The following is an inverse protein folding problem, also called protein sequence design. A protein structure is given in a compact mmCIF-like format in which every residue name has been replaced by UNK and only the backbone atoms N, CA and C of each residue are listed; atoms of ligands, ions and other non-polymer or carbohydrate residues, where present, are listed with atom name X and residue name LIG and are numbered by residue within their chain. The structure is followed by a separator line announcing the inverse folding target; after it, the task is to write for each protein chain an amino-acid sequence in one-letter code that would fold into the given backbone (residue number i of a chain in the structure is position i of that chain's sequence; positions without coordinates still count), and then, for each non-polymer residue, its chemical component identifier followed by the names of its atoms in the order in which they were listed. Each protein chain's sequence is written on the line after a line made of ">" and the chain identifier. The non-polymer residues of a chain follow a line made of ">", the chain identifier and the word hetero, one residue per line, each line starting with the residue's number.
data_IF_006187096990
#
_entry.id   IF_006187096990
#
_cell.length_a   1.000
_cell.length_b   1.000
_cell.length_c   1.000
_cell.angle_alpha   90.00
_cell.angle_beta   90.00
_cell.angle_gamma   90.00
#
_symmetry.space_group_name_H-M   'P 1'
#
loop_
_entity.id
_entity.type
_entity.pdbx_description
1 polymer ?
#
# COMPACT_ATOMS: atom_id res chain seq x y z
N UNK A 1 -11.67 7.25 26.28
CA UNK A 1 -11.10 8.39 25.41
C UNK A 1 -12.54 9.22 24.56
N UNK A 2 -12.30 10.23 24.97
CA UNK A 2 -13.53 10.84 23.83
C UNK A 2 -12.97 11.80 22.90
N UNK A 3 -13.15 11.26 21.75
CA UNK A 3 -12.68 11.99 20.16
C UNK A 3 -13.69 12.36 19.04
N UNK A 4 -13.95 13.73 19.44
CA UNK A 4 -14.84 14.45 18.54
C UNK A 4 -14.55 13.99 17.16
N UNK A 5 -14.85 13.28 16.46
CA UNK A 5 -14.63 13.24 15.21
C UNK A 5 -15.86 13.64 14.26
N UNK A 6 -15.54 14.19 13.23
CA UNK A 6 -16.15 14.41 12.39
C UNK A 6 -16.40 13.05 11.28
N UNK A 7 -18.15 12.71 10.69
CA UNK A 7 -18.68 12.23 10.29
C UNK A 7 -17.93 11.72 9.10
N UNK A 8 -17.82 12.73 8.07
CA UNK A 8 -17.07 12.62 6.78
C UNK A 8 -15.10 12.10 7.46
N UNK A 9 -14.56 12.35 8.57
CA UNK A 9 -13.46 11.83 8.89
C UNK A 9 -13.33 10.22 9.13
N UNK A 10 -14.51 9.78 9.58
CA UNK A 10 -14.70 8.70 10.19
C UNK A 10 -15.24 7.65 9.06
N UNK A 11 -15.78 8.42 8.57
CA UNK A 11 -16.05 7.31 7.11
C UNK A 11 -14.93 7.24 6.04
N UNK A 12 -13.68 8.33 5.75
CA UNK A 12 -13.09 8.29 5.27
C UNK A 12 -11.76 6.71 6.07
N UNK A 13 -11.49 7.22 6.90
CA UNK A 13 -11.29 5.80 7.65
C UNK A 13 -11.13 4.35 7.60
N UNK A 14 -13.29 4.69 7.69
CA UNK A 14 -13.56 3.13 7.50
C UNK A 14 -13.35 2.67 6.34
N UNK A 15 -12.76 3.73 4.94
CA UNK A 15 -13.08 2.92 3.77
C UNK A 15 -11.32 2.37 3.56
N UNK A 16 -10.54 3.22 4.01
CA UNK A 16 -9.27 2.83 4.68
C UNK A 16 -9.36 1.31 5.16
N UNK A 17 -10.27 0.76 6.20
CA UNK A 17 -9.95 -0.20 6.41
C UNK A 17 -10.23 -1.29 5.74
N UNK A 18 -11.88 -0.66 4.93
CA UNK A 18 -12.15 -1.75 4.12
C UNK A 18 -11.66 -1.96 3.54
N UNK A 19 -10.61 -1.02 2.51
CA UNK A 19 -9.89 -1.81 1.53
C UNK A 19 -8.55 -2.13 1.72
N UNK A 20 -8.38 -1.87 2.82
CA UNK A 20 -7.31 -2.39 3.58
C UNK A 20 -6.41 -3.73 2.60
N UNK A 21 -7.03 -4.50 2.19
CA UNK A 21 -6.49 -5.74 2.04
C UNK A 21 -5.83 -5.39 0.54
N UNK A 22 -6.48 -4.70 -0.38
CA UNK A 22 -6.25 -4.00 -1.77
C UNK A 22 -5.08 -3.22 -1.53
N UNK A 23 -4.95 -2.38 -0.37
CA UNK A 23 -3.77 -1.25 -0.44
C UNK A 23 -2.66 -2.27 -0.24
N UNK A 24 -2.87 -3.13 0.38
CA UNK A 24 -1.78 -3.69 1.07
C UNK A 24 -0.81 -4.79 -0.17
N UNK A 25 -1.99 -5.54 -1.13
CA UNK A 25 -1.25 -6.01 -2.17
C UNK A 25 -0.65 -5.08 -3.33
N UNK A 26 -1.40 -3.55 -3.63
CA UNK A 26 -1.37 -3.00 -4.61
C UNK A 26 0.20 -2.37 -3.91
N UNK A 27 0.72 -1.82 -2.69
CA UNK A 27 1.78 -1.50 -2.33
C UNK A 27 2.93 -2.73 -2.52
N UNK A 28 2.55 -3.86 -1.99
CA UNK A 28 3.47 -4.93 -2.76
C UNK A 28 3.86 -5.09 -4.10
N UNK A 29 3.02 -4.52 -4.79
CA UNK A 29 3.15 -4.91 -6.21
C UNK A 29 3.67 -3.93 -6.57
N UNK A 30 3.60 -2.81 -6.11
CA UNK A 30 4.60 -1.50 -6.35
C UNK A 30 5.90 -1.29 -5.95
N UNK A 31 5.94 -2.37 -4.87
CA UNK A 31 7.59 -2.59 -4.32
C UNK A 31 8.02 -3.66 -5.10
N UNK A 32 7.61 -4.57 -5.97
CA UNK A 32 7.70 -5.41 -6.55
C UNK A 32 8.67 -5.23 -7.92
N UNK A 33 7.66 -4.22 -8.61
CA UNK A 33 7.97 -3.73 -9.94
C UNK A 33 8.41 -2.77 -10.18
N UNK A 34 9.01 -1.97 -8.80
CA UNK A 34 10.12 -1.48 -8.61
C UNK A 34 9.57 0.06 -9.26
N UNK A 35 8.21 0.50 -8.95
CA UNK A 35 7.27 1.61 -8.96
C UNK A 35 7.77 2.49 -7.63
N UNK A 36 7.70 1.89 -6.80
CA UNK A 36 8.06 3.02 -5.33
C UNK A 36 9.06 3.42 -5.45
N UNK A 37 10.30 2.62 -6.06
CA UNK A 37 11.41 2.74 -6.06
C UNK A 37 11.92 4.03 -6.87
N UNK A 38 11.09 3.90 -7.99
CA UNK A 38 11.69 4.96 -9.32
C UNK A 38 10.93 5.81 -8.93
N UNK A 39 9.59 6.23 -8.25
CA UNK A 39 9.36 7.75 -7.88
C UNK A 39 10.16 7.79 -6.58
N UNK A 40 10.74 7.48 -5.79
CA UNK A 40 11.77 7.58 -5.12
C UNK A 40 12.96 8.48 -5.43
N UNK A 41 13.26 7.56 -6.43
CA UNK A 41 14.63 8.19 -7.39
C UNK A 41 14.46 9.09 -7.96
N UNK A 42 12.78 9.89 -8.03
CA UNK A 42 12.74 11.10 -8.99
C UNK A 42 12.59 12.31 -8.25
N UNK A 43 12.60 11.86 -6.98
CA UNK A 43 12.77 13.59 -6.26
C UNK A 43 13.93 14.49 -6.38
N UNK A 44 13.79 15.09 -6.31
CA UNK A 44 12.28 16.37 -5.93
C UNK A 44 11.54 16.51 -6.62
N UNK A 45 11.44 16.52 -8.16
CA UNK A 45 11.28 16.96 -9.48
C UNK A 45 9.56 15.83 -9.69
N UNK A 46 9.42 14.69 -9.06
CA UNK A 46 8.44 13.74 -9.03
C UNK A 46 8.59 13.33 -10.82
N UNK A 47 7.65 12.36 -10.90
CA UNK A 47 7.54 11.34 -12.33
C UNK A 47 6.13 11.84 -12.66
N UNK A 48 5.77 11.48 -13.73
CA UNK A 48 4.82 11.34 -14.69
C UNK A 48 4.48 9.77 -14.63
N UNK A 49 3.12 9.75 -15.17
CA UNK A 49 2.44 8.25 -15.37
C UNK A 49 3.56 7.50 -16.54
N UNK A 50 3.36 8.70 -17.76
CA UNK A 50 3.86 7.94 -18.59
C UNK A 50 5.46 7.39 -18.89
N UNK A 51 6.40 8.46 -18.02
CA UNK A 51 7.76 7.89 -17.77
C UNK A 51 7.55 6.72 -16.82
N UNK A 52 7.02 6.43 -16.03
CA UNK A 52 6.83 5.31 -15.33
C UNK A 52 6.48 3.63 -16.34
N UNK A 53 5.28 4.24 -16.95
CA UNK A 53 5.25 3.17 -18.09
C UNK A 53 6.07 2.72 -19.01
N UNK A 54 7.67 4.32 -19.22
CA UNK A 54 8.30 3.86 -20.25
C UNK A 54 9.31 3.70 -19.64
N UNK A 55 9.87 3.52 -18.65
CA UNK A 55 11.04 3.25 -17.96
C UNK A 55 10.88 1.81 -17.11
N UNK A 56 9.71 1.33 -16.71
CA UNK A 56 9.14 -0.45 -16.29
C UNK A 56 9.05 -1.01 -17.59
N UNK A 57 8.25 -0.26 -18.70
CA UNK A 57 7.73 -1.42 -19.46
C UNK A 57 6.83 -2.06 -19.32
N UNK A 58 5.71 -1.06 -18.40
CA UNK A 58 4.61 -1.57 -17.86
C UNK A 58 2.91 -1.04 -18.20
N UNK A 59 1.89 -1.43 -18.90
CA UNK A 59 1.18 -0.83 -19.24
C UNK A 59 0.11 -0.11 -18.45
N UNK A 60 0.16 0.94 -19.31
CA UNK A 60 -1.01 2.06 -18.45
C UNK A 60 -1.75 1.70 -17.79
N UNK A 61 -3.05 0.52 -17.75
CA UNK A 61 -3.73 -0.20 -16.61
C UNK A 61 -3.21 -0.18 -15.48
N UNK A 62 -2.15 -1.09 -15.61
CA UNK A 62 -1.17 -1.69 -14.21
C UNK A 62 -0.75 -0.39 -13.68
N UNK A 63 -0.07 0.77 -14.26
CA UNK A 63 0.74 1.37 -13.82
C UNK A 63 -0.36 3.10 -13.06
N UNK A 64 -1.63 3.02 -13.75
CA UNK A 64 -2.70 4.33 -13.61
C UNK A 64 -3.27 3.58 -12.39
N UNK A 65 -3.84 2.05 -12.02
CA UNK A 65 -4.34 1.77 -11.16
C UNK A 65 -3.91 2.09 -9.90
N UNK A 66 -2.21 0.82 -9.82
CA UNK A 66 -1.17 1.05 -8.73
C UNK A 66 -1.14 2.35 -7.89
N UNK A 67 -1.09 3.33 -8.91
CA UNK A 67 -0.84 5.07 -8.51
C UNK A 67 -1.87 5.71 -7.98
N UNK A 68 -3.29 5.04 -8.02
CA UNK A 68 -4.55 5.70 -7.40
C UNK A 68 -4.99 5.20 -6.04
N UNK A 69 -4.45 3.65 -5.97
CA UNK A 69 -4.28 2.74 -4.75
C UNK A 69 -3.39 3.73 -3.74
N UNK A 70 -2.23 3.45 -3.99
CA UNK A 70 -0.61 4.24 -3.72
C UNK A 70 -1.53 5.88 -3.25
N UNK A 71 -1.87 6.58 -3.73
CA UNK A 71 -2.62 7.38 -3.47
C UNK A 71 -3.28 7.80 -2.12
N UNK A 72 -4.60 6.63 -2.33
CA UNK A 72 -5.64 6.64 -1.56
C UNK A 72 -4.74 6.23 -0.53
N UNK A 73 -4.00 5.03 -0.39
CA UNK A 73 -3.06 5.18 0.71
C UNK A 73 -2.36 5.87 1.24
N UNK A 74 -1.88 7.04 0.82
CA UNK A 74 -0.96 8.09 0.96
C UNK A 74 0.60 7.30 0.87
N UNK A 75 1.04 6.61 -0.05
CA UNK A 75 2.28 6.48 -0.15
C UNK A 75 2.81 6.94 -1.23
N UNK A 76 1.87 7.61 -2.00
CA UNK A 76 2.59 8.63 -3.11
C UNK A 76 1.66 9.76 -2.84
N UNK A 77 2.05 10.95 -3.67
CA UNK A 77 1.01 12.11 -3.82
C UNK A 77 0.95 12.48 -5.30
N UNK A 78 -0.20 12.93 -5.91
CA UNK A 78 -0.08 13.61 -7.23
C UNK A 78 0.60 14.88 -7.51
N UNK A 79 1.22 15.70 -7.67
CA UNK A 79 1.22 17.03 -7.54
C UNK A 79 2.05 17.82 -9.34
N UNK A 80 1.02 18.78 -9.71
CA UNK A 80 1.41 19.37 -11.20
C UNK A 80 1.35 17.84 -12.24
N UNK A 81 0.72 16.70 -12.21
CA UNK A 81 0.53 15.80 -13.06
C UNK A 81 1.92 15.24 -12.84
N UNK A 82 2.80 14.80 -11.86
CA UNK A 82 3.92 13.22 -11.09
C UNK A 82 3.88 13.36 -9.87
N UNK A 83 3.96 12.24 -9.42
CA UNK A 83 3.87 11.36 -8.54
C UNK A 83 5.01 11.99 -7.85
N UNK A 84 5.23 11.90 -6.60
CA UNK A 84 6.11 12.05 -5.40
C UNK A 84 5.54 10.76 -4.40
N UNK A 85 6.94 10.66 -3.96
CA UNK A 85 6.36 9.30 -2.89
C UNK A 85 6.69 10.07 -1.37
N UNK A 86 5.98 9.60 -0.53
CA UNK A 86 5.57 10.10 0.89
C UNK A 86 6.53 9.76 1.89
N UNK A 87 6.56 10.17 2.42
CA UNK A 87 7.60 9.61 3.83
C UNK A 87 7.07 7.84 4.58
N UNK A 88 5.50 7.93 4.44
CA UNK A 88 4.72 6.69 4.33
C UNK A 88 5.27 5.56 3.12
N UNK A 89 5.56 6.01 2.23
CA UNK A 89 6.06 5.08 1.21
C UNK A 89 7.33 5.02 1.22
N UNK A 90 8.21 6.23 1.49
CA UNK A 90 9.45 5.50 2.07
C UNK A 90 9.97 4.29 2.58
N UNK A 91 8.86 4.37 4.17
CA UNK A 91 8.89 3.35 4.86
C UNK A 91 8.66 2.14 4.11
N UNK A 92 8.24 1.46 3.20
CA UNK A 92 8.13 0.64 2.62
C UNK A 92 9.41 -0.02 1.84
N UNK A 93 10.36 0.94 1.34
CA UNK A 93 11.52 0.82 0.98
C UNK A 93 13.07 0.51 2.09
N UNK A 94 12.86 1.59 2.60
CA UNK A 94 14.02 1.73 3.80
C UNK A 94 14.06 1.27 5.05
N UNK A 95 12.91 1.19 5.96
CA UNK A 95 12.41 1.26 7.26
C UNK A 95 12.50 -0.12 7.34
N UNK A 96 13.38 -0.53 8.14
CA UNK A 96 13.49 -2.01 8.37
C UNK A 96 12.07 -2.84 9.37
N UNK A 97 12.05 -1.95 10.00
CA UNK A 97 10.66 -2.67 10.92
C UNK A 97 9.79 -2.66 9.85
N UNK A 98 9.10 -1.89 9.06
CA UNK A 98 8.11 -2.21 7.54
C UNK A 98 8.39 -3.13 6.99
N UNK A 99 9.43 -3.16 6.44
CA UNK A 99 10.03 -3.83 5.63
C UNK A 99 10.14 -5.54 5.81
N UNK A 100 9.92 -5.91 7.35
CA UNK A 100 10.04 -7.06 8.10
C UNK A 100 8.86 -7.36 8.29
N UNK A 101 7.80 -6.63 8.75
CA UNK A 101 6.49 -6.93 9.55
C UNK A 101 5.67 -7.05 7.96
N UNK A 102 5.94 -5.84 6.81
CA UNK A 102 4.82 -6.08 5.36
C UNK A 102 5.16 -7.90 5.01
N UNK A 103 6.72 -8.31 4.79
CA UNK A 103 7.15 -9.26 4.09
C UNK A 103 6.47 -10.74 4.84
N UNK A 104 6.78 -10.15 6.07
CA UNK A 104 5.86 -11.30 7.28
C UNK A 104 4.71 -11.45 7.06
N UNK A 105 3.76 -10.61 7.07
CA UNK A 105 2.27 -10.35 6.33
C UNK A 105 2.31 -11.38 5.50
N UNK A 106 2.73 -10.65 4.19
CA UNK A 106 2.53 -11.12 3.08
C UNK A 106 3.11 -12.97 2.33
N UNK A 107 4.31 -13.24 3.62
CA UNK A 107 4.64 -14.26 3.10
C UNK A 107 4.14 -15.56 4.15
N UNK A 108 4.46 -15.04 5.30
CA UNK A 108 3.43 -15.92 6.43
C UNK A 108 2.07 -16.05 6.50
N UNK A 109 1.30 -14.94 7.01
CA UNK A 109 0.53 -14.53 7.68
C UNK A 109 -1.28 -14.29 6.50
N UNK A 110 -0.79 -14.05 5.51
CA UNK A 110 -2.01 -13.56 4.49
C UNK A 110 -2.91 -14.60 4.06
N UNK A 111 -2.41 -15.39 3.63
CA UNK A 111 -3.21 -16.19 2.77
C UNK A 111 -4.54 -16.63 4.39
N UNK A 112 -3.80 -17.13 5.42
CA UNK A 112 -4.30 -17.81 6.89
C UNK A 112 -5.06 -16.80 7.50
N UNK A 113 -4.73 -15.49 7.08
CA UNK A 113 -5.98 -14.68 7.29
C UNK A 113 -7.27 -14.89 7.03
N UNK A 114 -7.42 -14.94 5.93
CA UNK A 114 -9.20 -15.25 5.96
C UNK A 114 -10.20 -16.36 6.97
N UNK A 115 -8.96 -16.94 7.47
CA UNK A 115 -9.82 -18.09 8.20
C UNK A 115 -9.73 -17.64 9.93
N UNK A 116 -9.54 -15.85 10.20
CA UNK A 116 -9.01 -15.63 11.53
C UNK A 116 -9.80 -16.23 12.47
N UNK A 117 -11.53 -15.60 11.77
CA UNK A 117 -12.39 -15.75 13.24
C UNK A 117 -12.44 -17.57 13.50
N UNK A 118 -12.44 -18.21 12.27
CA UNK A 118 -12.48 -19.36 12.79
C UNK A 118 -11.28 -19.80 13.87
N UNK A 119 -10.45 -19.47 13.66
CA UNK A 119 -9.18 -19.82 14.23
C UNK A 119 -9.17 -19.69 15.92
N UNK A 120 -9.58 -18.30 16.25
CA UNK A 120 -9.99 -17.60 17.30
C UNK A 120 -11.30 -18.23 17.93
N UNK A 121 -12.02 -19.00 17.12
CA UNK A 121 -13.33 -19.44 17.97
C UNK A 121 -12.93 -20.85 18.21
N UNK A 122 -12.32 -21.36 17.61
CA UNK A 122 -12.36 -22.61 17.70
C UNK A 122 -10.77 -23.13 18.69
N UNK A 123 -10.54 -22.14 19.22
CA UNK A 123 -9.41 -22.38 20.39
C UNK A 123 -7.88 -22.84 19.82
N UNK A 124 -7.70 -21.75 18.39
CA UNK A 124 -6.09 -22.24 18.01
C UNK A 124 -6.18 -23.29 17.28
N UNK A 125 -7.35 -23.69 16.46
CA UNK A 125 -6.87 -24.84 15.21
C UNK A 125 -6.54 -23.73 13.96
N UNK A 126 -5.56 -23.90 14.74
CA UNK A 126 -4.67 -22.86 13.77
C UNK A 126 -4.54 -23.20 12.16
N UNK A 127 -4.77 -21.92 11.32
CA UNK A 127 -4.35 -21.71 9.82
C UNK A 127 -4.04 -20.87 9.61
N UNK A 128 -3.61 -19.51 10.46
CA UNK A 128 -3.62 -18.28 10.30
C UNK A 128 -2.00 -18.41 9.88
N UNK A 129 -1.50 -18.90 10.06
CA UNK A 129 0.54 -18.75 9.98
C UNK A 129 1.07 -20.27 9.25
#
# INVERSE_FOLDING_TARGET
>A
MDKKMKMVEAKSLAQKIAFAPFSFQAIKTMVDLGILKLIDESLPNGISVEDIEKKLNLNHYTVSTLLEVGTFSDVVELKDNKYNITKIGQCFLYDTMTKVNFNFVNDVCYQGMFYLKDSFVNYGHTVVI
#
